data_IF_248448833692
#
_entry.id   IF_248448833692
#
_cell.length_a   1.000
_cell.length_b   1.000
_cell.length_c   1.000
_cell.angle_alpha   90.00
_cell.angle_beta   90.00
_cell.angle_gamma   90.00
#
_symmetry.space_group_name_H-M   'P 1'
#
loop_
_entity.id
_entity.type
_entity.pdbx_description
1 polymer ?
#
# COMPACT_ATOMS: atom_id res chain seq x y z
N UNK A 1 -12.92 -4.37 7.24
CA UNK A 1 -12.13 -4.64 8.92
C UNK A 1 -10.73 -4.40 8.24
N UNK A 2 -9.93 -3.54 9.63
CA UNK A 2 -8.42 -3.48 9.61
C UNK A 2 -7.98 -4.85 10.06
N UNK A 3 -6.67 -5.36 9.72
CA UNK A 3 -5.94 -6.61 9.81
C UNK A 3 -4.96 -5.86 10.55
N UNK A 4 -4.16 -4.99 10.14
CA UNK A 4 -2.64 -5.12 10.52
C UNK A 4 -2.24 -3.09 10.15
N UNK A 5 -1.63 -2.25 10.43
CA UNK A 5 -0.90 -1.01 10.67
C UNK A 5 0.20 -1.17 10.42
N UNK A 6 1.15 -0.58 9.70
CA UNK A 6 2.93 -0.35 9.83
C UNK A 6 2.74 1.79 9.97
N UNK A 7 3.32 2.08 11.19
CA UNK A 7 3.64 3.20 11.87
C UNK A 7 4.71 4.00 11.09
N UNK A 8 4.68 4.77 10.00
CA UNK A 8 5.23 5.68 9.69
C UNK A 8 5.48 6.92 10.69
N UNK A 9 6.06 8.04 10.10
CA UNK A 9 6.16 8.86 11.01
C UNK A 9 5.25 10.30 10.86
N UNK A 10 4.12 10.57 9.71
CA UNK A 10 3.40 11.24 9.75
C UNK A 10 2.31 10.65 9.45
N UNK A 11 2.49 9.25 8.69
CA UNK A 11 1.36 8.65 8.26
C UNK A 11 1.63 6.55 9.01
N UNK A 12 0.48 6.56 9.24
CA UNK A 12 -0.41 5.11 9.14
C UNK A 12 -0.71 4.65 8.33
N UNK A 13 0.23 3.65 7.77
CA UNK A 13 -0.31 2.44 6.75
C UNK A 13 -1.18 1.59 7.02
N UNK A 14 -2.32 1.42 6.86
CA UNK A 14 -3.15 0.51 7.25
C UNK A 14 -4.14 -0.31 6.48
N UNK A 15 -4.25 -1.98 6.49
CA UNK A 15 -3.97 -2.91 5.99
C UNK A 15 -5.40 -3.42 6.39
N UNK A 16 -6.48 -3.45 5.46
CA UNK A 16 -8.05 -3.81 5.72
C UNK A 16 -8.12 -5.11 4.24
N UNK A 17 -9.01 -5.36 5.11
CA UNK A 17 -9.81 -6.64 3.91
C UNK A 17 -10.66 -5.41 3.09
N UNK A 18 -10.35 -6.05 1.24
CA UNK A 18 -11.65 -5.38 0.71
C UNK A 18 -12.12 -6.52 0.01
N UNK A 19 -13.20 -6.45 -0.86
CA UNK A 19 -13.99 -7.37 -1.94
C UNK A 19 -12.87 -8.02 -2.67
N UNK A 20 -11.61 -7.62 -3.37
CA UNK A 20 -10.92 -8.05 -4.24
C UNK A 20 -9.49 -8.46 -3.44
N UNK A 21 -9.32 -8.35 -2.41
CA UNK A 21 -7.99 -8.45 -1.30
C UNK A 21 -8.11 -7.95 -0.12
N UNK A 22 -6.64 -7.06 -0.43
CA UNK A 22 -6.40 -6.26 0.72
C UNK A 22 -5.93 -5.11 0.09
N UNK A 23 -6.57 -3.70 0.80
CA UNK A 23 -6.43 -2.56 0.77
C UNK A 23 -5.48 -2.11 1.81
N UNK A 24 -4.23 -1.23 1.31
CA UNK A 24 -3.17 -0.53 1.96
C UNK A 24 -3.56 0.99 1.82
N UNK A 25 -3.57 1.97 3.26
CA UNK A 25 -4.66 3.18 2.93
C UNK A 25 -3.25 3.50 4.01
N UNK A 26 -3.17 4.99 3.74
CA UNK A 26 -2.43 5.86 4.68
C UNK A 26 -3.95 6.78 5.73
N UNK A 27 -3.45 6.95 6.41
CA UNK A 27 -3.82 7.89 7.69
C UNK A 27 -2.69 8.76 8.27
N UNK A 28 -3.25 9.91 8.39
CA UNK A 28 -2.51 11.24 8.57
C UNK A 28 -2.26 10.96 10.26
N UNK A 29 -1.50 10.77 11.01
CA UNK A 29 -1.69 10.83 12.43
C UNK A 29 -1.60 11.95 13.10
N UNK A 30 -1.30 13.37 12.37
CA UNK A 30 -2.08 14.88 13.13
C UNK A 30 -3.24 14.68 13.18
N UNK A 31 -4.04 14.26 11.98
CA UNK A 31 -5.41 14.84 12.52
C UNK A 31 -6.18 13.48 12.33
N UNK A 32 -5.59 12.37 12.28
CA UNK A 32 -6.88 10.88 11.84
C UNK A 32 -7.76 10.63 10.53
N UNK A 33 -7.13 11.50 9.58
CA UNK A 33 -8.02 10.90 8.58
C UNK A 33 -7.15 10.10 7.03
N UNK A 34 -8.16 9.76 6.49
CA UNK A 34 -7.33 8.83 5.57
C UNK A 34 -7.68 9.58 4.58
N UNK A 35 -6.76 9.18 3.69
CA UNK A 35 -6.11 9.76 2.19
C UNK A 35 -6.86 9.04 1.23
N UNK A 36 -8.30 9.38 0.71
CA UNK A 36 -9.03 8.72 -0.32
C UNK A 36 -8.41 8.52 -1.76
N UNK A 37 -7.51 9.13 -1.73
CA UNK A 37 -6.68 8.68 -3.62
C UNK A 37 -5.49 8.01 -3.20
N UNK A 38 -4.96 7.80 -1.60
CA UNK A 38 -3.48 6.90 -1.67
C UNK A 38 -4.20 5.34 -1.60
N UNK A 39 -4.97 5.06 -1.68
CA UNK A 39 -5.20 3.64 -1.56
C UNK A 39 -4.70 2.50 -2.64
N UNK A 40 -4.09 1.46 -2.21
CA UNK A 40 -3.41 0.41 -3.52
C UNK A 40 -3.94 -1.03 -2.70
N UNK A 41 -4.68 -1.39 -3.53
CA UNK A 41 -5.01 -2.69 -3.67
C UNK A 41 -4.29 -3.99 -4.10
N UNK A 42 -4.02 -4.96 -3.14
CA UNK A 42 -2.95 -6.19 -3.35
C UNK A 42 -4.18 -7.57 -3.42
N UNK A 43 -3.70 -8.57 -4.05
CA UNK A 43 -4.23 -10.06 -4.22
C UNK A 43 -3.97 -10.73 -3.18
N UNK A 44 -3.21 -10.27 -2.41
CA UNK A 44 -2.07 -11.37 -1.25
C UNK A 44 -1.82 -10.53 -0.25
N UNK A 45 -2.15 -10.75 1.40
CA UNK A 45 -1.65 -10.66 2.25
C UNK A 45 -0.66 -10.00 2.48
N UNK A 46 0.82 -11.22 2.49
CA UNK A 46 1.79 -10.82 3.09
C UNK A 46 2.04 -9.77 1.89
N UNK A 47 1.95 -9.36 0.74
CA UNK A 47 2.65 -8.02 -0.41
C UNK A 47 2.07 -6.74 0.15
N UNK A 48 0.66 -7.17 0.38
CA UNK A 48 -0.06 -5.67 1.16
C UNK A 48 0.70 -5.58 2.58
N UNK A 49 1.11 -6.23 3.45
CA UNK A 49 2.09 -5.93 4.88
C UNK A 49 3.39 -5.52 4.31
N UNK A 50 3.85 -6.30 3.28
CA UNK A 50 5.62 -5.92 2.97
C UNK A 50 5.45 -4.47 2.10
N UNK A 51 4.40 -4.23 1.83
CA UNK A 51 4.03 -2.46 0.98
C UNK A 51 3.90 -1.64 2.35
N UNK A 52 3.13 -2.01 2.86
CA UNK A 52 2.82 -1.13 4.26
C UNK A 52 4.40 -1.09 4.69
N UNK A 53 5.04 -1.65 4.85
CA UNK A 53 6.03 -1.34 5.97
C UNK A 53 7.36 -0.81 5.18
N UNK A 54 7.23 -1.31 3.60
CA UNK A 54 7.89 -0.34 3.00
C UNK A 54 7.87 0.76 2.86
N UNK A 55 6.86 1.63 2.75
CA UNK A 55 5.63 2.67 3.16
C UNK A 55 6.23 3.44 4.16
N UNK A 56 5.97 2.81 5.24
CA UNK A 56 6.48 3.52 6.59
C UNK A 56 7.90 3.64 6.70
N UNK A 57 8.67 3.22 6.20
CA UNK A 57 10.06 3.21 6.53
C UNK A 57 10.38 4.42 5.58
N UNK A 58 10.16 4.60 4.22
CA UNK A 58 9.94 5.55 3.56
C UNK A 58 9.63 6.77 4.00
N UNK A 59 8.39 7.16 4.21
CA UNK A 59 8.01 7.99 5.26
C UNK A 59 8.74 8.30 6.20
N UNK A 60 9.25 7.04 7.62
CA UNK A 60 10.58 7.55 8.22
C UNK A 60 11.61 8.07 7.84
N UNK A 61 12.19 7.43 6.65
CA UNK A 61 13.43 8.16 5.89
C UNK A 61 13.47 9.47 5.24
N UNK A 62 12.05 9.62 4.82
CA UNK A 62 12.08 11.43 4.07
C UNK A 62 11.65 12.17 5.36
N UNK A 63 11.32 11.81 6.46
CA UNK A 63 10.87 12.32 7.46
C UNK A 63 12.20 13.06 8.59
N UNK A 64 13.28 12.21 8.33
CA UNK A 64 14.98 12.70 8.39
C UNK A 64 15.47 14.12 8.31
N UNK A 65 16.04 14.85 8.88
CA UNK A 65 16.53 16.16 8.03
C UNK A 65 17.91 15.45 8.73
N UNK A 66 18.88 16.39 7.17
CA UNK A 66 20.36 16.18 7.19
C UNK A 66 21.13 16.11 8.70
N UNK A 67 20.40 16.67 9.39
CA UNK A 67 21.34 16.74 11.25
C UNK A 67 21.41 15.64 11.97
N UNK A 68 20.48 14.25 11.61
CA UNK A 68 20.19 13.25 12.42
C UNK A 68 21.16 11.93 11.86
N UNK A 69 22.46 11.39 12.98
CA UNK A 69 22.77 10.55 13.03
C UNK A 69 22.11 9.09 12.72
N UNK A 70 20.89 9.09 12.21
CA UNK A 70 20.50 7.41 12.15
C UNK A 70 20.40 7.49 10.87
N UNK A 71 20.48 8.58 9.89
CA UNK A 71 20.30 8.53 7.99
C UNK A 71 20.60 7.53 7.74
N UNK A 72 21.94 6.80 7.71
CA UNK A 72 22.44 5.71 6.90
C UNK A 72 21.43 4.50 7.47
N UNK A 73 21.45 4.19 8.93
CA UNK A 73 20.79 3.28 9.05
C UNK A 73 18.81 2.82 8.66
N UNK A 74 18.47 4.65 8.53
CA UNK A 74 16.76 4.77 7.94
C UNK A 74 16.87 4.10 6.40
N UNK A 75 18.09 4.95 5.93
CA UNK A 75 18.17 4.24 4.47
C UNK A 75 18.32 2.81 4.15
N UNK A 76 19.15 2.52 5.38
CA UNK A 76 19.32 0.41 4.86
C UNK A 76 17.85 0.09 5.27
N UNK A 77 17.52 0.38 6.27
CA UNK A 77 16.10 0.00 6.82
C UNK A 77 15.07 0.36 5.32
N UNK A 78 15.02 1.02 5.24
CA UNK A 78 13.85 1.61 3.55
C UNK A 78 14.69 0.15 2.56
N UNK A 79 16.24 0.68 2.43
CA UNK A 79 16.64 -0.30 1.11
C UNK A 79 15.69 -1.91 0.94
N UNK A 80 16.09 -2.19 2.50
CA UNK A 80 15.63 -4.06 2.78
C UNK A 80 14.58 -4.07 2.43
N UNK A 81 13.35 -3.13 3.38
CA UNK A 81 12.16 -3.46 2.73
C UNK A 81 11.30 -3.31 1.57
N UNK A 82 12.35 -2.36 0.89
CA UNK A 82 12.34 -2.21 -0.74
C UNK A 82 12.19 -3.38 -1.13
N UNK A 83 13.34 -4.14 -0.76
CA UNK A 83 13.74 -5.36 -1.98
C UNK A 83 12.93 -6.48 -1.45
N UNK A 84 12.33 -6.60 -0.33
CA UNK A 84 11.65 -7.47 0.50
C UNK A 84 10.35 -7.29 -0.12
N UNK A 85 9.59 -5.82 -0.57
CA UNK A 85 8.69 -6.22 -1.84
C UNK A 85 8.61 -6.24 -2.45
N UNK A 86 9.78 -5.79 -3.23
CA UNK A 86 10.34 -6.50 -4.91
C UNK A 86 10.30 -8.10 -4.93
N UNK A 87 10.76 -8.88 -3.79
CA UNK A 87 10.88 -10.22 -4.10
C UNK A 87 9.52 -10.83 -4.26
N UNK A 88 9.10 -10.37 -2.83
CA UNK A 88 7.39 -10.95 -2.83
C UNK A 88 6.49 -10.42 -3.97
N UNK A 89 6.21 -9.08 -3.95
CA UNK A 89 5.36 -8.95 -5.53
C UNK A 89 5.45 -9.69 -6.38
N UNK A 90 6.97 -9.58 -7.09
CA UNK A 90 7.51 -10.55 -7.95
C UNK A 90 7.46 -12.06 -8.19
N UNK A 91 7.29 -12.61 -6.83
CA UNK A 91 7.33 -14.26 -6.30
C UNK A 91 5.64 -14.55 -6.61
N UNK A 92 5.04 -13.68 -6.25
CA UNK A 92 3.55 -13.92 -5.70
C UNK A 92 2.56 -13.23 -6.91
N UNK A 93 3.13 -12.25 -8.06
CA UNK A 93 2.59 -11.69 -8.95
C UNK A 93 1.72 -10.66 -8.81
N UNK A 94 1.83 -10.20 -7.58
CA UNK A 94 1.00 -8.71 -6.85
C UNK A 94 1.60 -7.60 -6.97
N UNK A 95 1.55 -6.87 -7.82
CA UNK A 95 1.89 -5.20 -7.83
C UNK A 95 1.51 -4.64 -7.13
N UNK A 96 0.17 -4.81 -6.67
CA UNK A 96 -0.70 -4.08 -6.77
C UNK A 96 -1.46 -3.10 -7.69
N UNK A 97 -2.77 -2.42 -7.49
CA UNK A 97 -3.33 -1.52 -8.16
C UNK A 97 -3.83 -0.63 -7.23
N UNK A 98 -3.95 0.73 -7.88
CA UNK A 98 -4.53 1.72 -7.36
C UNK A 98 -5.88 2.07 -7.60
N UNK A 99 -6.43 2.09 -6.13
CA UNK A 99 -7.49 2.41 -5.11
C UNK A 99 -8.72 2.85 -6.10
N UNK A 100 -7.91 3.71 -7.00
CA UNK A 100 -8.73 4.83 -7.98
C UNK A 100 -9.27 3.62 -9.53
N UNK A 101 -8.27 3.22 -9.73
CA UNK A 101 -9.00 1.96 -10.46
C UNK A 101 -9.77 0.86 -10.50
N UNK A 102 -9.43 0.53 -9.39
CA UNK A 102 -10.55 -0.67 -8.47
C UNK A 102 -11.95 0.15 -8.29
N UNK A 103 -11.73 1.15 -7.91
CA UNK A 103 -13.14 2.02 -7.83
C UNK A 103 -13.59 2.42 -9.69
N UNK A 104 -13.30 2.65 -10.23
CA UNK A 104 -13.38 2.97 -11.70
C UNK A 104 -14.38 1.42 -12.40
N UNK A 105 -13.67 0.33 -12.32
CA UNK A 105 -14.09 -1.26 -12.46
C UNK A 105 -15.25 -1.22 -11.98
N UNK A 106 -15.66 -0.75 -10.10
CA UNK A 106 -16.61 -1.33 -9.94
C UNK A 106 -17.91 -0.20 -10.23
N UNK A 107 -17.21 0.93 -10.79
CA UNK A 107 -18.75 1.99 -11.48
C UNK A 107 -18.85 1.17 -12.90
N UNK A 108 -18.35 0.58 -13.42
CA UNK A 108 -18.81 0.13 -14.34
C UNK A 108 -19.59 -1.03 -14.24
N UNK A 109 -21.11 -1.28 -13.67
CA UNK A 109 -22.14 -1.97 -13.85
C UNK A 109 -22.16 -2.34 -15.23
N UNK A 110 -22.58 -4.11 -15.65
CA UNK A 110 -23.08 -4.53 -16.67
C UNK A 110 -24.01 -4.16 -17.73
N UNK A 111 -23.16 -2.90 -18.04
CA UNK A 111 -24.36 -2.30 -19.26
C UNK A 111 -23.63 -2.81 -20.70
N UNK A 112 -23.86 -3.62 -20.87
CA UNK A 112 -23.47 -3.85 -22.50
C UNK A 112 -22.14 -4.58 -22.61
N UNK A 113 -22.09 -6.09 -23.47
CA UNK A 113 -22.77 -6.83 -24.32
C UNK A 113 -22.12 -7.97 -24.05
N UNK A 114 -22.95 -8.73 -23.71
CA UNK A 114 -22.71 -10.47 -23.58
C UNK A 114 -22.88 -10.94 -25.21
N UNK A 115 -21.84 -10.60 -25.50
CA UNK A 115 -21.67 -11.68 -27.04
C UNK A 115 -21.28 -12.63 -27.01
N UNK A 116 -22.44 -13.34 -26.81
CA UNK A 116 -22.60 -15.11 -26.91
C UNK A 116 -22.24 -14.95 -28.49
N UNK A 117 -20.96 -15.81 -28.43
CA UNK A 117 -20.61 -16.51 -29.71
C UNK A 117 -21.42 -17.68 -30.12
N UNK A 118 -21.92 -17.66 -31.02
CA UNK A 118 -22.60 -18.90 -31.73
C UNK A 118 -21.80 -19.63 -32.82
#
# INVERSE_FOLDING_TARGET
MILAACEGRHWQYEIAEHADGYVVRMRDLDTGDIEENGETVFRTMPVAFAFAEMSAAFDRFTASTDEEPDDVQMATDFAVREQIFCDLSSRLCDGGVAGTLVQAWDRQPAEGLRLTLH
#
